data_IF_255591372594
#
_entry.id   IF_255591372594
#
_cell.length_a   1.000
_cell.length_b   1.000
_cell.length_c   1.000
_cell.angle_alpha   90.00
_cell.angle_beta   90.00
_cell.angle_gamma   90.00
#
_symmetry.space_group_name_H-M   'P 1'
#
loop_
_entity.id
_entity.type
_entity.pdbx_description
1 polymer ?
#
# COMPACT_ATOMS: atom_id res chain seq x y z
N UNK A 1 21.60 0.75 -5.36
CA UNK A 1 21.50 0.97 -4.06
C UNK A 1 22.07 -0.32 -2.74
N UNK A 2 22.70 -0.63 -2.68
CA UNK A 2 23.21 -1.43 -1.60
C UNK A 2 23.57 -1.23 -0.44
N UNK A 3 22.69 -1.17 0.26
CA UNK A 3 22.33 -0.47 1.97
C UNK A 3 22.25 -1.97 2.71
N UNK A 4 23.39 -2.71 2.66
CA UNK A 4 23.37 -4.16 3.31
C UNK A 4 24.81 -4.06 4.64
N UNK A 5 24.88 -3.76 5.80
CA UNK A 5 25.62 -4.02 6.54
C UNK A 5 26.11 -5.05 7.26
N UNK A 6 26.67 -5.60 6.85
CA UNK A 6 27.28 -7.41 7.78
C UNK A 6 28.36 -7.15 8.32
N UNK A 7 27.72 -7.37 9.71
CA UNK A 7 28.83 -7.46 10.70
C UNK A 7 29.17 -8.81 10.90
N UNK A 8 30.77 -9.04 11.51
CA UNK A 8 31.80 -9.47 11.72
C UNK A 8 31.17 -10.87 11.99
N UNK A 9 30.13 -10.99 12.89
CA UNK A 9 28.90 -12.24 13.66
C UNK A 9 28.42 -12.79 12.86
N UNK A 10 28.00 -12.35 11.25
CA UNK A 10 26.87 -12.47 10.36
C UNK A 10 25.66 -11.99 10.56
N UNK A 11 25.38 -10.92 11.76
CA UNK A 11 24.46 -10.53 11.61
C UNK A 11 23.78 -9.10 10.43
N UNK A 12 23.19 -8.95 10.11
CA UNK A 12 22.69 -7.50 8.75
C UNK A 12 22.15 -7.02 9.13
N UNK A 13 22.28 -5.37 9.19
CA UNK A 13 21.40 -4.46 9.72
C UNK A 13 20.91 -4.14 7.87
N UNK A 14 19.70 -3.79 8.38
CA UNK A 14 18.61 -3.04 7.49
C UNK A 14 19.05 -2.12 6.47
N UNK A 15 18.99 -1.80 5.48
CA UNK A 15 19.11 -0.66 4.61
C UNK A 15 19.08 0.75 5.27
N UNK A 16 17.96 0.65 5.88
CA UNK A 16 17.49 2.37 6.54
C UNK A 16 17.73 2.94 7.72
N UNK A 17 19.20 2.70 7.67
CA UNK A 17 19.84 3.52 8.55
C UNK A 17 21.05 5.04 8.10
N UNK A 18 21.11 5.71 8.46
CA UNK A 18 21.79 6.89 8.22
C UNK A 18 22.52 7.06 9.73
N UNK A 19 23.98 6.14 9.56
CA UNK A 19 24.69 6.58 10.66
C UNK A 19 24.32 4.82 11.74
N UNK A 20 24.03 5.77 12.91
CA UNK A 20 23.24 4.22 14.15
C UNK A 20 21.64 4.32 14.15
N UNK A 21 21.26 5.50 13.62
CA UNK A 21 19.91 5.86 13.75
C UNK A 21 19.20 4.97 12.66
N UNK A 22 18.21 4.71 12.89
CA UNK A 22 17.12 4.13 12.20
C UNK A 22 15.97 5.50 11.48
N UNK A 23 16.36 5.11 9.83
CA UNK A 23 15.22 6.20 9.20
C UNK A 23 13.65 6.06 9.28
N UNK A 24 13.36 6.65 9.93
CA UNK A 24 11.35 6.74 10.89
C UNK A 24 10.87 6.97 9.80
N UNK A 25 11.52 8.53 8.36
CA UNK A 25 10.46 8.70 7.37
C UNK A 25 11.69 9.39 6.22
N UNK A 26 11.22 8.33 5.24
CA UNK A 26 11.82 8.99 4.08
C UNK A 26 11.65 10.76 3.63
N UNK A 27 10.41 11.23 3.81
CA UNK A 27 9.92 11.91 3.20
C UNK A 27 9.39 12.74 4.96
N UNK A 28 9.52 13.97 4.65
CA UNK A 28 8.82 14.97 5.88
C UNK A 28 7.38 14.74 6.16
N UNK A 29 6.49 14.81 5.01
CA UNK A 29 5.11 14.79 5.24
C UNK A 29 4.39 13.42 4.80
N UNK A 30 5.39 12.13 4.79
CA UNK A 30 5.27 10.75 5.16
C UNK A 30 4.97 9.94 6.48
N UNK A 31 3.71 10.01 6.82
CA UNK A 31 4.06 9.36 8.49
C UNK A 31 2.86 8.27 8.27
N UNK A 32 2.45 8.29 7.51
CA UNK A 32 1.68 6.70 7.05
C UNK A 32 1.33 6.39 5.50
N UNK A 33 1.18 4.71 5.71
CA UNK A 33 0.85 4.25 3.92
C UNK A 33 0.02 5.25 3.51
N UNK A 34 -0.90 5.79 3.86
CA UNK A 34 -1.92 6.86 3.40
C UNK A 34 -1.34 8.00 3.38
N UNK A 35 -0.50 8.80 3.44
CA UNK A 35 0.10 9.68 3.28
C UNK A 35 1.22 9.40 2.12
N UNK A 36 2.02 8.29 1.90
CA UNK A 36 2.92 7.59 0.72
C UNK A 36 1.77 7.62 -0.86
N UNK A 37 0.35 7.26 -0.43
CA UNK A 37 -0.29 6.83 -1.49
C UNK A 37 -0.58 8.71 -2.22
N UNK A 38 -1.24 9.12 -1.16
CA UNK A 38 -1.52 10.54 -1.21
C UNK A 38 -0.27 11.60 -2.39
N UNK A 39 0.98 10.89 -1.80
CA UNK A 39 2.37 11.68 -1.93
C UNK A 39 2.36 10.86 -3.62
N UNK A 40 2.12 9.72 -3.74
CA UNK A 40 2.78 9.38 -4.84
C UNK A 40 1.02 10.05 -5.96
N UNK A 41 -0.22 10.01 -5.44
CA UNK A 41 -0.86 10.69 -6.78
C UNK A 41 -0.60 11.83 -6.93
N UNK A 42 0.45 13.12 -5.91
CA UNK A 42 0.62 14.50 -6.62
C UNK A 42 1.91 14.08 -7.54
N UNK A 43 2.91 13.77 -6.53
CA UNK A 43 4.26 13.30 -7.56
C UNK A 43 4.34 12.74 -9.16
N UNK A 44 3.53 11.54 -9.18
CA UNK A 44 2.74 11.05 -10.74
C UNK A 44 1.95 12.00 -11.38
N UNK A 45 1.01 12.79 -11.01
CA UNK A 45 0.25 13.50 -11.77
C UNK A 45 -1.08 11.74 -11.76
N UNK A 46 -1.27 11.23 -11.57
CA UNK A 46 -2.41 10.21 -11.41
C UNK A 46 -1.97 9.17 -11.91
N UNK A 47 -0.48 9.08 -12.16
CA UNK A 47 0.23 7.87 -12.77
C UNK A 47 -0.16 6.64 -12.62
N UNK A 48 0.59 5.31 -13.09
CA UNK A 48 0.37 4.06 -12.88
C UNK A 48 1.23 3.32 -11.66
N UNK A 49 -0.58 3.34 -10.72
CA UNK A 49 -0.45 2.25 -9.19
C UNK A 49 0.21 1.23 -9.38
N UNK A 50 -1.23 0.30 -9.17
CA UNK A 50 -1.34 -1.41 -9.44
C UNK A 50 -1.05 -1.50 -10.71
N UNK A 51 -0.33 -2.48 -10.98
CA UNK A 51 0.13 -3.44 -12.04
C UNK A 51 -0.79 -5.03 -11.72
N UNK A 52 -1.71 -5.38 -12.59
CA UNK A 52 -1.96 -6.73 -12.90
C UNK A 52 -2.41 -7.70 -13.88
N UNK A 53 -2.14 -8.66 -13.96
CA UNK A 53 -2.56 -9.33 -15.05
C UNK A 53 -3.69 -10.58 -14.64
N UNK A 54 -4.51 -10.26 -15.82
CA UNK A 54 -6.32 -10.91 -15.62
C UNK A 54 -5.80 -12.23 -16.40
N UNK A 55 -6.21 -13.00 -15.75
CA UNK A 55 -6.16 -15.25 -16.21
C UNK A 55 -7.34 -14.78 -17.31
N UNK A 56 -7.37 -15.11 -18.20
CA UNK A 56 -8.72 -15.28 -19.44
C UNK A 56 -9.08 -16.78 -18.89
N UNK A 57 -10.48 -16.67 -19.44
CA UNK A 57 -10.86 -18.64 -19.65
C UNK A 57 -10.66 -20.12 -20.22
N UNK A 58 -9.50 -19.30 -21.51
CA UNK A 58 -8.87 -20.57 -21.56
C UNK A 58 -7.25 -20.83 -20.66
N UNK A 59 -6.51 -20.29 -19.12
CA UNK A 59 -5.91 -19.95 -18.69
C UNK A 59 -4.47 -19.01 -19.05
N UNK A 60 -4.92 -18.44 -20.53
CA UNK A 60 -3.80 -17.64 -20.84
C UNK A 60 -3.56 -16.97 -20.14
N UNK A 61 -2.32 -15.49 -19.80
CA UNK A 61 -2.42 -14.47 -18.78
C UNK A 61 -2.21 -13.72 -20.20
N UNK A 62 -2.73 -12.64 -19.68
CA UNK A 62 -3.35 -11.24 -20.50
C UNK A 62 -2.34 -10.28 -20.64
N UNK A 63 -1.66 -9.22 -21.15
CA UNK A 63 -1.08 -8.18 -20.27
C UNK A 63 -0.85 -7.57 -19.18
N UNK A 64 0.14 -6.79 -19.20
CA UNK A 64 -0.02 -6.08 -17.19
C UNK A 64 -1.50 -4.41 -17.63
N UNK A 65 -1.86 -4.42 -16.70
CA UNK A 65 -3.21 -3.72 -16.61
C UNK A 65 -2.67 -2.93 -15.74
N UNK A 66 -2.87 -1.77 -15.22
CA UNK A 66 -2.63 -1.01 -14.46
C UNK A 66 -3.84 0.42 -13.81
N UNK A 67 -3.70 0.28 -12.75
CA UNK A 67 -4.41 0.89 -11.80
C UNK A 67 -4.15 2.18 -11.32
N UNK A 68 -4.48 3.38 -12.12
CA UNK A 68 -4.11 4.63 -11.57
C UNK A 68 -4.20 4.89 -9.75
N UNK A 69 -3.54 5.61 -9.54
CA UNK A 69 -3.54 6.13 -8.10
C UNK A 69 -4.65 6.83 -7.77
N UNK A 70 -5.83 7.49 -8.39
CA UNK A 70 -7.20 8.25 -8.14
C UNK A 70 -8.20 6.45 -8.17
N UNK A 71 -7.88 6.09 -9.18
CA UNK A 71 -8.78 4.70 -8.97
C UNK A 71 -8.56 3.49 -8.17
N UNK A 72 -7.82 3.29 -7.33
CA UNK A 72 -7.11 2.53 -6.13
C UNK A 72 -7.94 3.73 -4.81
N UNK A 73 -7.70 4.81 -5.03
CA UNK A 73 -8.25 5.78 -3.69
C UNK A 73 -9.56 5.32 -4.00
N UNK A 74 -9.92 6.18 -4.92
CA UNK A 74 -11.76 6.07 -5.16
C UNK A 74 -12.49 4.43 -4.79
N UNK A 75 -11.89 3.40 -5.37
CA UNK A 75 -12.14 2.00 -5.18
C UNK A 75 -12.42 1.61 -3.31
N UNK A 76 -10.73 1.97 -2.72
CA UNK A 76 -10.90 2.24 -1.04
C UNK A 76 -11.73 2.94 -0.33
N UNK A 77 -12.42 3.71 -0.82
CA UNK A 77 -13.35 4.95 0.03
C UNK A 77 -14.41 3.86 -0.14
N UNK A 78 -14.79 3.45 -1.16
CA UNK A 78 -16.43 2.61 -1.29
C UNK A 78 -16.09 1.61 -0.42
N UNK A 79 -15.02 0.46 -0.28
CA UNK A 79 -14.98 -0.19 0.80
C UNK A 79 -15.17 0.20 2.31
N UNK A 80 -14.32 1.20 2.57
CA UNK A 80 -14.20 1.65 3.69
C UNK A 80 -15.93 1.93 4.02
N UNK A 81 -16.51 2.62 3.25
CA UNK A 81 -18.25 2.71 2.96
C UNK A 81 -18.72 2.06 3.50
N UNK A 82 -18.55 0.59 2.99
CA UNK A 82 -19.43 -0.88 2.74
C UNK A 82 -18.87 -1.06 4.23
N UNK A 83 -17.70 -1.16 4.99
CA UNK A 83 -17.43 -1.28 6.02
C UNK A 83 -18.08 -0.57 7.77
N UNK A 84 -17.99 0.72 7.07
CA UNK A 84 -18.82 1.31 8.14
C UNK A 84 -20.71 0.98 8.01
N UNK A 85 -21.28 0.59 6.59
CA UNK A 85 -22.13 0.14 6.49
C UNK A 85 -22.75 -1.07 7.63
N UNK A 86 -21.84 -1.67 7.91
CA UNK A 86 -21.77 -3.23 8.45
C UNK A 86 -21.41 -3.09 10.14
N UNK A 87 -21.08 -1.57 10.66
CA UNK A 87 -20.83 -1.42 11.53
C UNK A 87 -19.64 -1.76 12.51
N UNK A 88 -18.66 -1.84 11.20
CA UNK A 88 -17.27 -1.71 11.82
C UNK A 88 -16.28 -0.82 12.07
N UNK A 89 -15.88 -0.76 13.77
CA UNK A 89 -15.76 0.11 13.93
C UNK A 89 -14.16 1.08 13.81
N UNK A 90 -13.63 2.45 13.35
CA UNK A 90 -12.41 2.88 13.24
C UNK A 90 -11.96 2.54 14.53
N UNK A 91 -9.99 2.47 14.15
CA UNK A 91 -9.82 2.71 15.00
C UNK A 91 -8.77 1.55 15.74
N UNK A 92 -7.77 1.26 16.29
CA UNK A 92 -6.93 0.56 16.89
C UNK A 92 -7.15 -0.91 17.32
N UNK A 93 -8.44 -0.74 17.90
CA UNK A 93 -9.02 -2.02 18.79
C UNK A 93 -9.61 -2.94 17.68
N UNK A 94 -9.87 -2.65 16.70
CA UNK A 94 -10.32 -3.52 15.24
C UNK A 94 -9.60 -3.85 14.42
N UNK A 95 -9.69 -5.22 14.63
CA UNK A 95 -8.42 -5.99 13.46
C UNK A 95 -9.46 -6.42 12.49
N UNK A 96 -9.16 -6.47 11.30
CA UNK A 96 -10.01 -7.06 9.87
C UNK A 96 -9.12 -8.01 9.09
N UNK A 97 -9.51 -9.16 9.41
CA UNK A 97 -8.82 -9.94 8.82
C UNK A 97 -8.94 -10.18 6.78
N UNK A 98 -7.91 -10.19 6.09
CA UNK A 98 -7.92 -9.96 4.63
C UNK A 98 -7.51 -11.39 3.92
N UNK A 99 -8.63 -12.02 3.74
CA UNK A 99 -7.98 -13.47 2.44
C UNK A 99 -8.59 -13.48 1.38
N UNK A 100 -7.14 -13.40 0.52
CA UNK A 100 -6.83 -13.02 -0.76
C UNK A 100 -5.90 -13.33 -1.49
N UNK A 101 -6.57 -14.27 -2.74
CA UNK A 101 -4.97 -14.34 -3.53
C UNK A 101 -4.69 -13.24 -4.19
N UNK A 102 -3.47 -13.32 -4.95
CA UNK A 102 -2.03 -12.49 -5.31
C UNK A 102 -3.20 -11.39 -6.57
N UNK A 103 -3.98 -10.55 -5.73
CA UNK A 103 -4.56 -9.70 -7.15
C UNK A 103 -4.52 -8.39 -6.05
N UNK A 104 -5.11 -7.14 -7.32
CA UNK A 104 -5.28 -5.68 -7.07
C UNK A 104 -6.15 -5.30 -5.55
N UNK A 105 -6.91 -6.22 -5.34
CA UNK A 105 -8.49 -5.70 -4.86
C UNK A 105 -7.58 -5.91 -2.88
N UNK A 106 -6.45 -6.78 -3.03
CA UNK A 106 -5.67 -6.94 -1.53
C UNK A 106 -5.16 -5.33 -1.73
N UNK A 107 -4.22 -5.17 -2.36
CA UNK A 107 -3.50 -3.74 -2.46
C UNK A 107 -4.72 -2.66 -2.15
N UNK A 108 -5.66 -2.52 -2.69
CA UNK A 108 -6.69 -1.62 -2.74
C UNK A 108 -7.23 -1.35 -1.20
N UNK A 109 -7.91 -2.84 -1.03
CA UNK A 109 -7.97 -3.15 0.57
C UNK A 109 -7.22 -2.71 1.96
N UNK A 110 -6.43 -2.71 1.74
CA UNK A 110 -4.95 -2.09 2.34
C UNK A 110 -5.03 -0.87 2.34
N UNK A 111 -5.66 0.59 1.62
CA UNK A 111 -5.99 1.80 1.31
C UNK A 111 -7.12 2.18 2.04
N UNK A 112 -7.81 1.57 2.61
CA UNK A 112 -8.91 2.33 3.72
C UNK A 112 -8.56 2.97 4.50
N UNK A 113 -7.34 3.14 5.29
CA UNK A 113 -7.31 4.27 6.34
C UNK A 113 -7.04 5.67 5.89
N UNK A 114 -7.26 5.33 4.36
CA UNK A 114 -8.07 6.90 3.96
C UNK A 114 -9.18 7.97 4.34
N UNK A 115 -10.28 6.93 5.08
CA UNK A 115 -11.82 7.17 5.42
C UNK A 115 -10.91 7.96 6.54
N UNK A 116 -10.75 7.88 7.60
CA UNK A 116 -9.95 8.61 8.61
C UNK A 116 -9.97 9.92 8.45
N UNK A 117 -9.59 10.20 7.42
CA UNK A 117 -9.06 11.87 7.30
C UNK A 117 -10.37 12.54 6.40
N UNK A 118 -11.79 11.90 6.33
CA UNK A 118 -12.96 13.02 5.75
C UNK A 118 -14.10 12.98 6.71
#
# INVERSE_FOLDING_TARGET
MHLEKKFKDGSRLAACHIGEELVETYYDDVRTISDAVRRGLRESVDGRMLGYREKQSDGSVGPYQWLSYKEVIDRSIHIAYGLRGIRVQSGQNTFIGILAKNRPEVWISQQIDLFHFY
#
